data_IF_578605478056
#
_entry.id   IF_578605478056
#
_cell.length_a   1.000
_cell.length_b   1.000
_cell.length_c   1.000
_cell.angle_alpha   90.00
_cell.angle_beta   90.00
_cell.angle_gamma   90.00
#
_symmetry.space_group_name_H-M   'P 1'
#
loop_
_entity.id
_entity.type
_entity.pdbx_description
1 polymer ?
#
# COMPACT_ATOMS: atom_id res chain seq x y z
N UNK A 1 -8.54 12.34 29.28
CA UNK A 1 -7.49 13.35 28.69
C UNK A 1 -6.46 13.83 28.99
N UNK A 2 -5.48 13.15 29.11
CA UNK A 2 -3.73 14.06 29.45
C UNK A 2 -2.65 12.69 29.68
N UNK A 3 -1.78 13.04 28.67
CA UNK A 3 -0.65 12.46 28.53
C UNK A 3 0.42 13.82 28.37
N UNK A 4 1.48 13.23 29.02
CA UNK A 4 2.90 14.32 28.88
C UNK A 4 3.92 13.65 27.72
N UNK A 5 4.12 14.69 27.04
CA UNK A 5 5.02 14.69 25.92
C UNK A 5 6.79 14.36 26.39
N UNK A 6 6.82 13.25 26.25
CA UNK A 6 8.49 13.17 26.92
C UNK A 6 9.00 11.78 28.32
N UNK A 7 8.03 11.45 28.74
CA UNK A 7 8.67 10.54 29.39
C UNK A 7 8.09 8.97 28.60
N UNK A 8 9.36 8.59 27.72
CA UNK A 8 9.44 6.98 27.92
C UNK A 8 10.25 5.93 28.33
N UNK A 9 9.04 5.25 29.74
CA UNK A 9 9.80 4.10 29.58
C UNK A 9 9.63 2.95 28.55
N UNK A 10 10.53 2.38 28.01
CA UNK A 10 10.18 1.00 27.38
C UNK A 10 10.10 0.16 28.72
N UNK A 11 9.06 0.11 29.19
CA UNK A 11 8.73 -0.78 30.24
C UNK A 11 7.69 -1.84 28.90
N UNK A 12 8.81 -2.62 28.64
CA UNK A 12 8.27 -3.57 27.40
C UNK A 12 7.71 -4.82 28.54
N UNK A 13 6.45 -5.05 28.89
CA UNK A 13 5.84 -5.79 28.85
C UNK A 13 5.45 -7.08 28.24
N UNK A 14 5.86 -6.78 26.49
CA UNK A 14 5.39 -7.58 25.28
C UNK A 14 5.62 -9.01 25.81
N UNK A 15 6.78 -9.31 26.75
CA UNK A 15 7.12 -10.94 27.04
C UNK A 15 6.66 -11.04 27.95
N UNK A 16 5.64 -10.84 29.01
CA UNK A 16 5.14 -11.26 30.39
C UNK A 16 3.66 -12.22 30.52
N UNK A 17 3.35 -11.28 29.50
CA UNK A 17 1.67 -12.37 29.16
C UNK A 17 0.76 -12.31 27.42
N UNK A 18 0.64 -13.37 27.38
CA UNK A 18 -0.42 -13.25 26.35
C UNK A 18 -0.73 -12.87 25.96
N UNK A 19 -0.88 -11.89 24.69
CA UNK A 19 -2.03 -11.24 24.07
C UNK A 19 -2.53 -11.96 22.87
N UNK A 20 -4.00 -11.87 23.00
CA UNK A 20 -4.97 -12.02 21.81
C UNK A 20 -4.61 -11.56 20.43
N UNK A 21 -3.92 -12.08 19.71
CA UNK A 21 -3.88 -11.28 18.19
C UNK A 21 -4.64 -11.94 17.49
N UNK A 22 -5.30 -10.92 16.01
CA UNK A 22 -6.51 -11.84 15.08
C UNK A 22 -5.16 -12.30 13.89
N UNK A 23 -6.28 -13.36 13.76
CA UNK A 23 -4.93 -13.91 12.45
C UNK A 23 -6.46 -13.89 11.32
N UNK A 24 -6.26 -13.08 9.83
CA UNK A 24 -7.36 -13.74 9.06
C UNK A 24 -6.86 -14.59 7.98
N UNK A 25 -8.14 -15.50 8.32
CA UNK A 25 -8.27 -16.44 6.88
C UNK A 25 -8.72 -16.14 5.67
N UNK A 26 -8.21 -16.40 4.71
CA UNK A 26 -9.25 -16.34 2.99
C UNK A 26 -10.01 -17.33 2.87
N UNK A 27 -11.35 -17.46 2.81
CA UNK A 27 -12.06 -18.71 2.57
C UNK A 27 -12.79 -18.43 1.45
N UNK A 28 -12.47 -19.40 0.12
CA UNK A 28 -13.70 -19.45 -1.08
C UNK A 28 -15.13 -19.78 -0.72
N UNK A 29 -16.12 -19.22 -0.93
CA UNK A 29 -17.51 -19.23 -0.89
C UNK A 29 -18.04 -19.59 -2.68
N UNK A 30 -18.98 -20.28 -2.50
CA UNK A 30 -20.06 -20.59 -3.36
C UNK A 30 -20.82 -19.63 -4.22
N UNK A 31 -20.55 -18.82 -5.28
CA UNK A 31 -21.24 -17.68 -5.53
C UNK A 31 -22.93 -17.46 -5.51
N UNK A 32 -23.24 -18.85 -5.62
CA UNK A 32 -25.08 -19.32 -5.67
C UNK A 32 -25.18 -19.22 -4.04
N UNK A 33 -24.17 -19.37 -3.44
CA UNK A 33 -24.68 -19.03 -1.44
C UNK A 33 -25.23 -17.73 -1.58
N UNK A 34 -24.76 -16.86 -2.14
CA UNK A 34 -25.09 -14.92 -1.56
C UNK A 34 -26.29 -14.55 -2.40
N UNK A 35 -27.49 -14.45 -1.47
CA UNK A 35 -28.54 -13.29 -2.13
C UNK A 35 -28.19 -12.34 -2.38
N UNK A 36 -27.72 -11.58 -3.41
CA UNK A 36 -27.49 -10.33 -3.56
C UNK A 36 -28.20 -9.36 -4.18
N UNK A 37 -28.43 -8.60 -3.29
CA UNK A 37 -29.79 -7.52 -3.69
C UNK A 37 -29.94 -5.73 -3.41
N UNK A 38 -30.06 -4.89 -4.51
CA UNK A 38 -30.22 -3.24 -4.23
C UNK A 38 -31.44 -3.40 -3.46
N UNK A 39 -31.10 -2.54 -2.70
CA UNK A 39 -32.66 -1.58 -1.81
C UNK A 39 -32.61 -0.44 -2.20
N UNK A 40 -33.56 0.22 -2.95
CA UNK A 40 -33.50 1.55 -3.07
C UNK A 40 -34.33 2.19 -2.26
N UNK A 41 -33.79 3.80 -2.44
CA UNK A 41 -34.62 4.70 -1.24
C UNK A 41 -36.37 4.71 -1.46
N UNK A 42 -36.65 4.45 -2.38
CA UNK A 42 -38.03 4.17 -3.17
C UNK A 42 -38.37 3.02 -2.21
N UNK A 43 -37.90 2.09 -1.53
CA UNK A 43 -37.99 0.43 -1.30
C UNK A 43 -38.18 -0.31 -1.86
N UNK A 44 -38.19 0.00 -3.10
CA UNK A 44 -37.67 -1.05 -3.80
C UNK A 44 -36.66 -1.79 -3.78
N UNK A 45 -36.72 -3.65 -3.89
CA UNK A 45 -35.48 -4.43 -3.44
C UNK A 45 -35.27 -5.19 -5.13
N UNK A 46 -34.14 -5.23 -5.69
CA UNK A 46 -33.62 -5.79 -7.09
C UNK A 46 -32.86 -6.32 -6.75
N UNK A 47 -32.96 -7.85 -6.92
CA UNK A 47 -32.34 -9.30 -7.22
C UNK A 47 -30.73 -8.94 -8.23
N UNK A 48 -30.04 -9.06 -7.63
CA UNK A 48 -28.68 -9.26 -8.83
C UNK A 48 -28.11 -10.56 -8.96
N UNK A 49 -28.39 -11.03 -9.71
CA UNK A 49 -28.10 -12.65 -10.14
C UNK A 49 -26.31 -12.24 -10.42
N UNK A 50 -25.53 -13.62 -10.35
CA UNK A 50 -24.55 -13.58 -10.20
C UNK A 50 -23.63 -13.60 -12.00
N UNK A 51 -22.83 -13.05 -12.40
CA UNK A 51 -22.53 -13.05 -13.77
C UNK A 51 -22.50 -14.15 -14.53
N UNK A 52 -23.05 -14.48 -15.59
CA UNK A 52 -23.10 -15.74 -16.23
C UNK A 52 -21.05 -15.58 -16.90
N UNK A 53 -21.24 -14.67 -17.26
CA UNK A 53 -19.59 -14.67 -18.23
C UNK A 53 -18.96 -14.03 -17.30
N UNK A 54 -17.26 -15.35 -16.99
CA UNK A 54 -16.64 -14.56 -16.06
C UNK A 54 -15.01 -14.93 -16.45
N UNK A 55 -14.09 -14.34 -16.61
CA UNK A 55 -12.57 -14.53 -17.10
C UNK A 55 -11.67 -14.66 -16.07
N UNK A 56 -10.34 -15.46 -16.35
CA UNK A 56 -9.30 -15.51 -15.33
C UNK A 56 -8.70 -14.72 -15.82
N UNK A 57 -8.04 -14.14 -14.87
CA UNK A 57 -7.32 -12.43 -15.08
C UNK A 57 -5.67 -13.16 -14.50
N UNK A 58 -4.85 -12.69 -15.53
CA UNK A 58 -3.91 -12.90 -14.74
C UNK A 58 -3.12 -11.96 -13.66
N UNK A 59 -2.77 -12.78 -12.62
CA UNK A 59 -1.98 -11.72 -11.51
C UNK A 59 -0.63 -11.10 -11.71
N UNK A 60 -0.69 -10.85 -13.44
CA UNK A 60 0.48 -10.13 -13.24
C UNK A 60 -0.14 -8.44 -13.18
N UNK A 61 0.46 -7.45 -13.07
CA UNK A 61 0.14 -6.38 -12.47
C UNK A 61 1.50 -5.65 -13.56
N UNK A 62 1.22 -4.67 -13.97
CA UNK A 62 2.49 -3.86 -14.97
C UNK A 62 2.95 -2.90 -13.19
N UNK A 63 4.10 -3.61 -13.72
CA UNK A 63 5.59 -3.32 -12.57
C UNK A 63 6.74 -3.03 -13.02
N UNK A 64 6.96 -1.20 -13.22
CA UNK A 64 7.95 -0.72 -13.56
C UNK A 64 8.88 0.39 -13.04
N UNK A 65 10.03 0.93 -13.03
CA UNK A 65 10.48 1.70 -12.55
C UNK A 65 10.80 2.78 -14.06
N UNK A 66 10.64 3.93 -13.20
CA UNK A 66 11.11 5.09 -14.25
C UNK A 66 11.18 5.31 -15.68
N UNK A 67 10.62 5.36 -16.58
CA UNK A 67 11.45 5.36 -17.78
C UNK A 67 12.26 6.68 -18.21
N UNK A 68 11.91 7.91 -17.52
CA UNK A 68 12.80 9.11 -17.46
C UNK A 68 13.52 9.06 -16.24
N UNK A 69 14.12 8.35 -15.75
CA UNK A 69 15.16 8.99 -14.54
C UNK A 69 15.28 10.19 -14.86
N UNK A 70 15.99 11.29 -13.49
CA UNK A 70 16.50 12.28 -13.52
C UNK A 70 17.63 12.04 -12.61
N UNK A 71 19.14 12.88 -13.43
CA UNK A 71 20.14 13.05 -12.60
C UNK A 71 19.68 13.58 -11.00
N UNK A 72 19.98 12.99 -10.16
CA UNK A 72 19.16 13.28 -8.49
C UNK A 72 20.92 14.09 -8.10
N UNK A 73 22.11 14.00 -8.65
CA UNK A 73 23.38 14.34 -8.03
C UNK A 73 23.04 15.80 -8.54
N UNK A 74 23.02 16.42 -10.24
CA UNK A 74 22.56 17.51 -10.35
C UNK A 74 21.78 18.70 -9.32
N UNK A 75 20.62 18.11 -8.98
CA UNK A 75 19.88 18.73 -7.84
C UNK A 75 20.62 19.61 -6.33
N UNK A 76 21.72 19.46 -6.55
CA UNK A 76 22.90 19.66 -5.11
C UNK A 76 22.86 18.67 -4.09
N UNK A 77 23.51 19.87 -2.73
CA UNK A 77 23.43 18.98 -1.67
C UNK A 77 22.28 18.45 -1.21
N UNK A 78 22.20 17.30 -0.36
CA UNK A 78 21.51 16.88 0.64
C UNK A 78 21.14 17.19 1.73
N UNK A 79 19.95 17.15 2.95
CA UNK A 79 20.13 16.87 3.87
C UNK A 79 19.10 16.30 4.46
N UNK A 80 18.95 15.63 5.54
CA UNK A 80 18.07 14.51 6.09
C UNK A 80 16.62 15.17 6.87
N UNK A 81 15.86 14.92 6.50
CA UNK A 81 14.67 15.94 6.70
C UNK A 81 14.03 14.87 7.07
N UNK A 82 12.37 15.17 8.01
CA UNK A 82 10.98 14.46 8.55
C UNK A 82 10.72 14.05 7.16
N UNK A 83 10.22 12.50 7.34
CA UNK A 83 9.08 12.27 6.58
C UNK A 83 7.63 12.66 6.21
N UNK A 84 7.54 13.49 5.69
CA UNK A 84 5.96 14.69 5.22
C UNK A 84 6.49 15.86 5.38
N UNK A 85 7.98 16.29 5.26
CA UNK A 85 8.08 17.53 4.59
C UNK A 85 8.07 17.86 3.12
N UNK A 86 8.68 16.81 2.33
CA UNK A 86 8.13 16.98 1.20
C UNK A 86 7.50 16.20 0.51
N UNK A 87 7.79 14.91 0.68
CA UNK A 87 6.49 13.69 0.13
C UNK A 87 6.44 13.12 1.25
N UNK A 88 4.50 13.09 0.89
CA UNK A 88 3.49 12.58 2.03
C UNK A 88 3.60 10.81 1.64
N UNK A 89 2.50 10.12 2.81
CA UNK A 89 2.50 9.09 2.57
C UNK A 89 1.11 8.71 2.99
N UNK A 90 0.62 7.15 1.96
CA UNK A 90 -0.96 6.70 2.83
C UNK A 90 -0.49 5.71 2.91
N UNK A 91 -0.52 4.66 3.33
CA UNK A 91 -1.04 3.12 3.09
C UNK A 91 -2.47 2.57 2.99
N UNK A 92 -2.76 1.19 2.95
CA UNK A 92 -3.65 0.97 2.56
C UNK A 92 -3.43 -0.67 2.89
N UNK A 93 -4.05 -1.21 3.58
CA UNK A 93 -4.51 -3.20 3.65
C UNK A 93 -5.23 -3.78 2.61
N UNK A 94 -4.78 -4.48 2.09
CA UNK A 94 -5.99 -5.59 1.33
C UNK A 94 -5.65 -6.70 1.85
N UNK A 95 -6.29 -7.01 3.10
CA UNK A 95 -6.10 -8.68 3.45
C UNK A 95 -4.13 -9.15 3.23
N UNK A 96 -4.19 -9.73 3.05
CA UNK A 96 -2.59 -10.18 2.87
C UNK A 96 -1.30 -9.31 2.10
N UNK A 97 -2.31 -8.34 1.14
CA UNK A 97 -1.46 -7.40 0.42
C UNK A 97 -1.74 -5.95 1.04
N UNK A 98 -0.19 -5.55 1.39
CA UNK A 98 0.39 -4.03 1.71
C UNK A 98 0.14 -3.11 0.74
N UNK A 99 -0.25 -2.13 0.70
CA UNK A 99 0.20 -0.84 -0.24
C UNK A 99 0.62 -0.12 0.47
N UNK A 100 1.38 1.40 -0.83
CA UNK A 100 1.70 2.68 0.04
C UNK A 100 2.22 3.38 -1.10
N UNK A 101 0.89 4.34 -1.21
CA UNK A 101 1.15 5.45 -2.00
C UNK A 101 1.81 6.62 -1.55
N UNK A 102 3.21 7.05 -2.27
CA UNK A 102 3.87 8.61 -2.07
C UNK A 102 3.38 9.36 -3.24
N UNK A 103 3.05 10.31 -2.50
CA UNK A 103 2.71 11.74 -3.68
C UNK A 103 3.93 13.05 -3.02
N UNK A 104 3.73 13.80 -3.74
CA UNK A 104 4.15 15.28 -3.49
C UNK A 104 3.20 16.05 -3.99
N UNK A 105 3.49 17.28 -3.36
CA UNK A 105 2.41 18.73 -3.41
C UNK A 105 2.85 19.22 -4.67
N UNK A 106 4.22 19.84 -5.21
CA UNK A 106 4.51 20.38 -6.40
C UNK A 106 4.98 19.46 -7.53
N UNK A 107 4.87 19.67 -8.71
CA UNK A 107 4.92 18.94 -9.69
C UNK A 107 6.15 18.84 -9.60
N UNK A 108 7.09 20.03 -10.04
CA UNK A 108 8.60 19.89 -9.97
C UNK A 108 9.34 18.97 -9.35
N UNK A 109 8.93 18.38 -7.74
CA UNK A 109 9.23 17.27 -7.03
C UNK A 109 8.85 15.91 -7.70
N UNK A 110 8.06 15.78 -8.38
CA UNK A 110 7.51 14.43 -8.68
C UNK A 110 8.59 13.81 -10.12
N UNK A 111 9.58 14.34 -10.74
CA UNK A 111 10.42 13.47 -11.61
C UNK A 111 11.70 12.68 -10.78
N UNK A 112 12.30 13.81 -9.08
CA UNK A 112 12.56 13.13 -7.99
C UNK A 112 12.16 11.67 -7.52
N UNK A 113 11.28 11.96 -7.13
CA UNK A 113 10.07 11.50 -6.22
C UNK A 113 10.14 9.82 -7.02
N UNK A 114 9.87 10.34 -8.12
CA UNK A 114 9.79 8.67 -9.12
C UNK A 114 11.14 8.16 -9.57
N UNK A 115 12.02 8.77 -9.52
CA UNK A 115 13.52 8.40 -9.83
C UNK A 115 14.24 7.65 -8.82
N UNK A 116 13.41 8.02 -7.53
CA UNK A 116 13.97 7.50 -5.88
C UNK A 116 13.17 6.39 -5.47
N UNK A 117 12.34 6.15 -5.88
CA UNK A 117 11.42 4.99 -5.34
C UNK A 117 11.12 4.10 -6.55
N UNK A 118 12.42 3.46 -6.81
CA UNK A 118 12.39 2.11 -7.65
C UNK A 118 12.43 0.86 -6.76
N UNK A 119 11.47 -0.29 -7.49
CA UNK A 119 11.00 -1.17 -7.00
C UNK A 119 12.42 -2.33 -5.91
N UNK A 120 13.81 -1.62 -6.42
CA UNK A 120 14.78 -2.43 -5.77
C UNK A 120 15.27 -1.45 -4.90
N UNK A 121 14.59 -0.21 -4.83
CA UNK A 121 14.79 0.97 -3.24
C UNK A 121 13.80 0.10 -3.04
N UNK A 122 12.49 0.26 -2.84
CA UNK A 122 11.34 -0.45 -2.08
C UNK A 122 11.77 -1.67 -1.40
N UNK A 123 12.13 -2.91 -1.96
CA UNK A 123 12.89 -3.55 -1.14
C UNK A 123 13.81 -3.55 -0.49
N UNK A 124 14.54 -2.60 -0.21
CA UNK A 124 15.55 -1.89 0.62
C UNK A 124 15.31 -1.68 1.59
N UNK A 125 14.40 -0.93 1.52
CA UNK A 125 13.50 0.00 2.75
C UNK A 125 12.28 -1.19 3.33
N UNK A 126 12.12 -1.94 3.06
CA UNK A 126 11.16 -3.14 3.51
C UNK A 126 11.95 -4.14 4.14
N UNK A 127 13.26 -3.79 3.58
CA UNK A 127 14.25 -4.91 4.21
C UNK A 127 13.64 -6.56 3.89
N UNK A 128 13.80 -7.44 5.04
CA UNK A 128 13.69 -9.34 4.89
C UNK A 128 12.39 -8.95 5.03
N UNK A 129 11.47 -7.86 5.37
CA UNK A 129 9.65 -8.11 5.06
C UNK A 129 9.38 -8.29 4.04
N UNK A 130 9.65 -7.87 2.86
CA UNK A 130 8.83 -7.62 1.94
C UNK A 130 9.26 -9.20 1.07
N UNK A 131 10.01 -10.38 1.71
CA UNK A 131 10.43 -11.71 1.08
C UNK A 131 10.22 -12.74 1.71
N UNK A 132 9.75 -12.51 3.09
CA UNK A 132 9.94 -13.72 4.25
C UNK A 132 9.64 -15.12 4.01
N UNK A 133 10.68 -15.25 3.00
CA UNK A 133 10.82 -16.44 2.37
C UNK A 133 9.71 -17.07 1.70
N UNK A 134 9.04 -16.71 1.06
CA UNK A 134 7.84 -17.03 0.31
C UNK A 134 8.46 -15.97 -1.39
N UNK A 135 8.94 -17.22 -2.04
CA UNK A 135 9.34 -17.46 -3.14
C UNK A 135 8.20 -16.36 -4.09
N UNK A 136 6.61 -16.54 -4.17
CA UNK A 136 5.91 -16.21 -4.85
C UNK A 136 5.22 -14.52 -4.47
N UNK A 137 5.99 -14.09 -3.38
CA UNK A 137 5.97 -12.80 -2.92
C UNK A 137 6.75 -11.29 -3.79
N UNK A 138 5.88 -10.48 -4.49
CA UNK A 138 6.16 -9.49 -5.38
C UNK A 138 6.31 -7.92 -4.73
N UNK A 139 7.17 -7.39 -5.18
CA UNK A 139 6.88 -5.99 -4.64
C UNK A 139 6.47 -5.39 -6.59
N UNK A 140 5.85 -4.76 -6.12
CA UNK A 140 4.80 -3.91 -7.65
C UNK A 140 5.31 -2.43 -7.41
N UNK A 141 5.39 -2.18 -8.52
CA UNK A 141 5.15 0.02 -8.59
C UNK A 141 4.26 0.69 -9.89
N UNK A 142 3.54 1.42 -9.16
CA UNK A 142 2.87 2.28 -10.42
C UNK A 142 3.00 3.40 -10.27
N UNK A 143 3.33 4.28 -11.36
CA UNK A 143 3.13 5.77 -11.51
C UNK A 143 1.88 6.47 -11.76
N UNK A 144 1.67 7.35 -10.92
CA UNK A 144 0.33 7.85 -11.11
C UNK A 144 0.59 9.58 -11.18
N UNK A 145 0.82 9.61 -12.88
CA UNK A 145 1.19 11.61 -13.30
C UNK A 145 0.66 12.40 -12.80
N UNK A 146 -0.84 12.09 -12.99
CA UNK A 146 -2.46 12.61 -12.90
C UNK A 146 -2.11 13.74 -11.62
N UNK A 147 -1.25 12.89 -9.99
CA UNK A 147 -1.25 13.17 -8.78
C UNK A 147 0.21 13.41 -8.27
N UNK A 148 0.79 13.11 -9.10
CA UNK A 148 2.03 13.12 -8.37
C UNK A 148 2.36 12.55 -7.58
N UNK A 149 1.80 10.94 -7.79
CA UNK A 149 2.09 9.85 -6.68
C UNK A 149 3.10 8.72 -7.45
N UNK A 150 3.97 8.01 -6.90
CA UNK A 150 4.16 6.53 -6.97
C UNK A 150 4.02 5.75 -6.17
N UNK A 151 3.22 4.70 -6.13
CA UNK A 151 2.44 3.61 -5.81
C UNK A 151 3.72 2.39 -5.87
N UNK A 152 3.46 1.79 -4.03
CA UNK A 152 3.58 0.26 -4.01
C UNK A 152 2.18 -0.57 -3.72
#
# INVERSE_FOLDING_TARGET
MQSYPGYHMSLDFRTMDSKPFIEMFPALTPQSAIDHQVLLGSGELISVAPPQSTAVYKIERPSADTVEPIDIVSLGPTEFAPLGSIVHARSGDKADNSNVGFFVRNEDEYPWLRTILTVSRLKQLLGDDWYKNNPDQSVERVEFPGINAVHL
#
